data_IF_627134450704
#
_entry.id   IF_627134450704
#
_cell.length_a   1.000
_cell.length_b   1.000
_cell.length_c   1.000
_cell.angle_alpha   90.00
_cell.angle_beta   90.00
_cell.angle_gamma   90.00
#
_symmetry.space_group_name_H-M   'P 1'
#
loop_
_entity.id
_entity.type
_entity.pdbx_description
1 polymer ?
#
# COMPACT_ATOMS: atom_id res chain seq x y z
N UNK A 1 -9.58 8.24 1.97
CA UNK A 1 -8.29 7.39 2.17
C UNK A 1 -8.95 6.26 2.46
N UNK A 2 -10.26 6.05 2.82
CA UNK A 2 -11.49 5.12 3.35
C UNK A 2 -11.51 3.75 2.17
N UNK A 3 -11.41 4.01 0.94
CA UNK A 3 -11.24 3.35 -0.33
C UNK A 3 -10.28 2.19 -0.19
N UNK A 4 -8.72 2.78 0.40
CA UNK A 4 -7.51 2.59 0.28
C UNK A 4 -7.53 1.41 1.58
N UNK A 5 -7.92 1.70 2.58
CA UNK A 5 -8.14 0.90 3.64
C UNK A 5 -8.97 -0.36 3.62
N UNK A 6 -10.07 0.18 2.92
CA UNK A 6 -10.59 -1.35 2.51
C UNK A 6 -10.08 -2.22 1.36
N UNK A 7 -9.30 -1.54 0.26
CA UNK A 7 -8.21 -2.20 -0.79
C UNK A 7 -7.25 -3.43 -0.02
N UNK A 8 -6.30 -2.11 1.13
CA UNK A 8 -5.60 -3.19 1.93
C UNK A 8 -5.84 -4.18 2.61
N UNK A 9 -7.16 -4.53 2.39
CA UNK A 9 -7.69 -5.41 3.55
C UNK A 9 -7.97 -6.43 2.28
N UNK A 10 -7.85 -6.28 1.35
CA UNK A 10 -8.44 -7.54 0.64
C UNK A 10 -7.03 -8.12 -0.48
N UNK A 11 -5.79 -7.35 0.36
CA UNK A 11 -4.52 -7.79 -0.24
C UNK A 11 -4.14 -9.00 0.77
N UNK A 12 -3.62 -9.78 0.27
CA UNK A 12 -2.94 -11.13 0.70
C UNK A 12 -1.76 -11.02 1.73
N UNK A 13 -1.45 -11.64 3.08
CA UNK A 13 -0.47 -11.28 3.58
C UNK A 13 0.77 -11.93 3.01
N UNK A 14 1.52 -11.02 2.84
CA UNK A 14 3.11 -11.42 2.01
C UNK A 14 3.34 -10.90 0.90
N UNK A 15 2.08 -10.61 0.51
CA UNK A 15 1.83 -9.99 -0.91
C UNK A 15 2.77 -8.51 -0.97
N UNK A 16 3.50 -8.10 -2.18
CA UNK A 16 4.02 -7.15 -2.48
C UNK A 16 3.28 -6.05 -3.40
N UNK A 17 3.11 -5.08 -2.79
CA UNK A 17 1.84 -4.17 -3.98
C UNK A 17 2.42 -2.53 -4.05
N UNK A 18 2.31 -1.79 -5.15
CA UNK A 18 2.50 0.03 -4.61
C UNK A 18 1.21 0.38 -4.71
N UNK A 19 1.13 1.96 -4.67
CA UNK A 19 0.15 2.93 -4.53
C UNK A 19 -0.88 2.73 -5.30
N UNK A 20 -0.51 2.28 -6.53
CA UNK A 20 -1.19 2.38 -7.30
C UNK A 20 -2.45 1.08 -7.62
N UNK A 21 -1.67 0.22 -7.57
CA UNK A 21 -2.31 -1.34 -7.18
C UNK A 21 -4.07 -1.10 -6.25
N UNK A 22 -3.47 -0.32 -4.87
CA UNK A 22 -4.59 0.17 -4.27
C UNK A 22 -5.93 0.88 -4.69
N UNK A 23 -5.86 1.29 -6.17
CA UNK A 23 -7.04 2.06 -6.65
C UNK A 23 -7.20 1.06 -8.26
N UNK A 24 -8.67 0.82 -8.93
CA UNK A 24 -8.73 0.51 -10.14
C UNK A 24 -8.00 1.05 -11.26
N UNK A 25 -7.43 0.50 -11.91
CA UNK A 25 -6.62 1.36 -13.15
C UNK A 25 -7.14 2.40 -13.85
N UNK A 26 -8.66 2.29 -13.96
CA UNK A 26 -9.27 3.72 -14.42
C UNK A 26 -9.25 4.83 -13.54
N UNK A 27 -9.32 4.66 -11.91
CA UNK A 27 -9.42 5.39 -11.18
C UNK A 27 -8.29 6.04 -11.10
N UNK A 28 -7.33 5.33 -11.10
CA UNK A 28 -5.70 5.76 -10.89
C UNK A 28 -5.61 6.97 -11.94
N UNK A 29 -5.90 6.38 -12.88
CA UNK A 29 -5.68 7.23 -14.32
C UNK A 29 -6.38 8.57 -13.96
N UNK A 30 -7.54 9.10 -13.87
CA UNK A 30 -8.51 10.25 -13.67
C UNK A 30 -7.72 11.33 -12.85
N UNK A 31 -6.63 10.55 -11.31
CA UNK A 31 -5.86 11.45 -10.78
C UNK A 31 -4.95 12.16 -11.19
N UNK A 32 -4.80 12.99 -11.74
CA UNK A 32 -4.05 14.38 -11.77
C UNK A 32 -2.72 14.14 -11.19
N UNK A 33 -1.61 14.19 -11.77
CA UNK A 33 0.03 13.65 -12.09
C UNK A 33 0.35 14.59 -10.31
N UNK A 34 0.11 15.60 -9.93
CA UNK A 34 0.49 15.98 -8.30
C UNK A 34 -0.29 15.60 -7.51
N UNK A 35 -1.69 15.50 -7.62
CA UNK A 35 -2.09 14.62 -6.65
C UNK A 35 -1.61 13.37 -6.20
N UNK A 36 -1.45 12.21 -7.52
CA UNK A 36 -0.37 10.93 -7.66
C UNK A 36 0.74 11.03 -6.74
N UNK A 37 1.48 12.13 -6.49
CA UNK A 37 2.58 12.32 -5.89
C UNK A 37 2.31 12.61 -4.54
N UNK A 38 1.58 13.32 -4.43
CA UNK A 38 0.86 13.64 -3.04
C UNK A 38 0.24 12.72 -2.32
N UNK A 39 -0.14 11.80 -2.88
CA UNK A 39 -1.01 10.43 -2.17
C UNK A 39 0.17 9.10 -1.97
N UNK A 40 1.12 9.21 -2.61
CA UNK A 40 2.57 8.36 -2.58
C UNK A 40 2.90 8.92 -1.18
N UNK A 41 3.29 10.20 -1.53
CA UNK A 41 3.87 10.66 0.21
C UNK A 41 2.22 10.66 1.46
N UNK A 42 1.44 10.71 0.96
CA UNK A 42 0.87 10.43 2.14
C UNK A 42 0.89 8.92 2.54
N UNK A 43 0.90 8.23 1.84
CA UNK A 43 0.68 6.77 2.03
C UNK A 43 2.03 6.18 2.69
N UNK A 44 3.31 6.80 2.07
CA UNK A 44 4.50 6.77 3.13
C UNK A 44 4.39 7.50 4.92
N UNK A 45 3.81 8.45 4.66
CA UNK A 45 3.17 8.64 6.31
C UNK A 45 2.56 7.61 7.03
N UNK A 46 1.37 7.50 6.01
CA UNK A 46 0.40 6.36 6.89
C UNK A 46 1.53 4.89 7.36
N UNK A 47 2.14 4.77 6.50
CA UNK A 47 2.89 3.53 6.92
C UNK A 47 3.77 3.89 7.75
N UNK A 48 4.27 4.67 8.19
CA UNK A 48 5.13 4.94 10.06
C UNK A 48 4.21 4.96 10.43
N UNK A 49 2.55 5.60 10.56
CA UNK A 49 1.91 5.66 11.44
C UNK A 49 1.15 4.28 11.87
N UNK A 50 0.13 4.79 11.47
CA UNK A 50 -1.32 4.02 11.76
C UNK A 50 -1.30 2.40 10.50
N UNK A 51 -0.60 2.47 9.66
CA UNK A 51 -0.34 1.41 8.77
C UNK A 51 1.52 0.40 9.33
N UNK A 52 1.53 0.62 10.16
CA UNK A 52 3.02 0.30 10.71
C UNK A 52 2.93 -1.14 10.91
N UNK A 53 2.04 -1.65 11.85
CA UNK A 53 1.29 -2.91 12.23
C UNK A 53 0.44 -3.70 10.64
N UNK A 54 0.28 -3.02 9.79
CA UNK A 54 0.00 -3.82 8.54
C UNK A 54 0.68 -3.59 7.27
N UNK A 55 2.01 -2.93 7.10
CA UNK A 55 2.46 -2.76 6.06
C UNK A 55 3.86 -2.77 6.55
N UNK A 56 4.71 -2.97 5.36
CA UNK A 56 6.34 -2.19 5.37
C UNK A 56 6.67 -2.04 3.93
N UNK A 57 7.93 -2.03 4.07
CA UNK A 57 8.22 -1.14 3.37
C UNK A 57 9.40 -2.11 2.75
N UNK A 58 8.86 -2.15 1.37
CA UNK A 58 9.94 -3.77 0.44
C UNK A 58 10.95 -3.14 -0.04
N UNK A 59 10.90 -2.06 -0.79
CA UNK A 59 11.83 -1.46 -1.98
C UNK A 59 11.37 -0.60 -2.73
N UNK A 60 12.31 -0.29 -3.83
CA UNK A 60 11.67 0.47 -5.11
C UNK A 60 11.35 -0.41 -6.13
N UNK A 61 10.19 -0.16 -7.09
CA UNK A 61 10.38 -0.42 -8.36
C UNK A 61 11.50 -0.15 -9.63
N UNK A 62 11.98 -0.44 -10.46
CA UNK A 62 12.81 0.47 -11.51
C UNK A 62 12.44 1.54 -12.11
N UNK A 63 11.11 2.14 -11.62
CA UNK A 63 10.39 3.17 -11.92
C UNK A 63 10.57 4.39 -10.91
N UNK A 64 11.50 3.86 -9.62
CA UNK A 64 11.54 4.15 -8.81
C UNK A 64 10.07 5.19 -8.02
N UNK A 65 8.87 3.80 -8.26
CA UNK A 65 7.80 3.74 -6.85
C UNK A 65 8.09 3.11 -5.93
N UNK A 66 7.70 3.39 -4.97
CA UNK A 66 7.89 3.00 -3.69
C UNK A 66 6.83 1.57 -3.51
N UNK A 67 7.45 0.08 -3.21
CA UNK A 67 6.98 -1.24 -2.68
C UNK A 67 6.68 -1.00 -1.32
N UNK A 68 5.55 -1.83 -0.96
CA UNK A 68 4.96 -2.13 0.03
C UNK A 68 4.93 -3.87 0.09
N UNK A 69 4.76 -4.33 1.37
CA UNK A 69 4.45 -5.70 1.39
C UNK A 69 3.61 -5.59 2.56
N UNK A 70 2.32 -6.51 2.20
CA UNK A 70 1.50 -6.57 3.76
C UNK A 70 2.02 -7.51 4.50
N UNK A 71 1.96 -6.99 6.27
CA UNK A 71 2.83 -8.05 6.86
C UNK A 71 2.12 -9.14 6.89
N UNK A 72 2.89 -10.13 7.03
CA UNK A 72 2.12 -11.76 7.44
C UNK A 72 1.20 -11.55 8.80
N UNK A 73 0.21 -11.92 8.80
CA UNK A 73 -0.90 -12.07 10.17
C UNK A 73 -0.13 -13.38 10.68
N UNK A 74 1.10 -13.07 11.85
CA UNK A 74 1.44 -13.99 12.43
C UNK A 74 0.30 -15.11 13.10
N UNK A 75 -0.96 -15.58 12.31
CA UNK A 75 -1.59 -17.07 12.95
C UNK A 75 -0.69 -17.76 13.73
N UNK A 76 -0.09 -17.29 15.51
CA UNK A 76 0.09 -17.96 16.07
C UNK A 76 -0.74 -19.44 15.65
N UNK A 77 0.16 -20.39 14.99
CA UNK A 77 -0.37 -22.18 15.31
C UNK A 77 0.06 -22.46 16.60
N UNK A 78 -0.76 -21.84 17.35
CA UNK A 78 -1.04 -22.15 18.94
C UNK A 78 -2.18 -22.99 18.75
N UNK A 79 -1.69 -24.37 18.74
CA UNK A 79 -2.81 -25.48 19.09
C UNK A 79 -2.62 -26.65 18.05
#
# INVERSE_FOLDING_TARGET
MDMVKVTLREIKPGENFVVKDLFRGFEWNRISRGNRTKLGSLFISYSYSEGKDLIERFGKTPQNQMMYQKRKEEISELK
#
